data_IF_932048287068
#
_entry.id   IF_932048287068
#
_cell.length_a   1.000
_cell.length_b   1.000
_cell.length_c   1.000
_cell.angle_alpha   90.00
_cell.angle_beta   90.00
_cell.angle_gamma   90.00
#
_symmetry.space_group_name_H-M   'P 1'
#
loop_
_entity.id
_entity.type
_entity.pdbx_description
1 polymer ?
#
# COMPACT_ATOMS: atom_id res chain seq x y z
N UNK A 1 3.90 12.57 21.50
CA UNK A 1 3.86 13.25 20.78
C UNK A 1 4.09 12.50 19.99
N UNK A 2 2.78 12.98 18.33
CA UNK A 2 2.41 11.77 17.34
C UNK A 2 3.74 12.45 16.38
N UNK A 3 4.99 12.33 15.92
CA UNK A 3 5.87 12.85 15.04
C UNK A 3 5.02 11.20 14.05
N UNK A 4 3.72 11.88 13.51
CA UNK A 4 3.76 10.78 11.93
C UNK A 4 4.89 11.28 11.13
N UNK A 5 5.47 9.53 10.46
CA UNK A 5 6.67 9.72 9.94
C UNK A 5 6.33 9.88 8.46
N UNK A 6 7.17 10.63 7.49
CA UNK A 6 6.93 10.51 6.38
C UNK A 6 6.63 8.94 5.47
N UNK A 7 7.21 8.36 6.35
CA UNK A 7 6.79 6.77 5.43
C UNK A 7 4.98 6.51 5.65
N UNK A 8 4.66 6.74 7.15
CA UNK A 8 3.63 6.52 7.59
C UNK A 8 2.29 7.56 6.12
N UNK A 9 2.71 9.03 6.42
CA UNK A 9 2.52 9.45 5.39
C UNK A 9 2.34 8.68 3.97
N UNK A 10 2.92 7.94 3.42
CA UNK A 10 3.49 7.69 2.72
C UNK A 10 2.14 6.27 2.34
N UNK A 11 2.72 5.76 3.47
CA UNK A 11 1.22 4.19 3.14
C UNK A 11 0.01 4.43 3.49
N UNK A 12 -0.61 5.59 3.99
CA UNK A 12 -1.77 5.98 4.53
C UNK A 12 -2.56 6.39 2.73
N UNK A 13 -1.27 7.15 1.66
CA UNK A 13 -1.88 7.72 0.99
C UNK A 13 -1.77 6.39 -0.39
N UNK A 14 -1.01 5.39 0.07
CA UNK A 14 -1.36 4.63 -1.05
C UNK A 14 -2.35 3.21 -0.70
N UNK A 15 -2.32 3.07 0.78
CA UNK A 15 -4.03 2.57 0.98
C UNK A 15 -4.90 3.10 -0.10
N UNK A 16 -5.12 4.60 0.63
CA UNK A 16 -6.66 5.20 -0.35
C UNK A 16 -6.58 5.08 -1.68
N UNK A 17 -5.17 4.97 -2.52
CA UNK A 17 -5.23 4.69 -4.02
C UNK A 17 -5.56 3.72 -4.59
N UNK A 18 -5.18 2.58 -3.34
CA UNK A 18 -5.37 1.16 -3.29
C UNK A 18 -6.85 1.00 -3.77
N UNK A 19 -7.81 1.49 -2.40
CA UNK A 19 -8.88 1.02 -2.04
C UNK A 19 -9.98 1.85 -3.52
N UNK A 20 -9.32 2.67 -4.08
CA UNK A 20 -9.74 3.19 -5.73
C UNK A 20 -9.72 1.95 -7.10
N UNK A 21 -8.83 0.69 -6.85
CA UNK A 21 -8.66 0.08 -7.25
C UNK A 21 -9.30 -1.69 -7.11
N UNK A 22 -9.93 -1.51 -5.63
CA UNK A 22 -9.98 -2.72 -5.47
C UNK A 22 -11.39 -2.73 -4.60
N UNK A 23 -12.30 -4.19 -4.74
CA UNK A 23 -13.47 -3.46 -4.05
C UNK A 23 -13.40 -3.03 -2.71
N UNK A 24 -15.05 -2.38 -1.96
CA UNK A 24 -14.95 -1.71 -1.14
C UNK A 24 -14.35 -3.34 0.67
N UNK A 25 -13.75 -2.54 1.20
CA UNK A 25 -13.88 -3.60 2.38
C UNK A 25 -11.89 -4.64 1.96
N UNK A 26 -11.93 -4.44 0.58
CA UNK A 26 -10.57 -5.00 -0.09
C UNK A 26 -9.37 -4.58 0.47
N UNK A 27 -8.97 -3.63 1.03
CA UNK A 27 -8.29 -2.77 1.50
C UNK A 27 -8.10 -2.57 2.93
N UNK A 28 -7.10 -2.81 3.43
CA UNK A 28 -6.38 -2.57 5.00
C UNK A 28 -5.26 -2.06 5.12
N UNK A 29 -5.53 -0.64 5.94
CA UNK A 29 -3.93 -0.40 6.20
C UNK A 29 -4.13 -0.82 8.02
N UNK A 30 -2.91 -0.73 8.62
CA UNK A 30 -2.71 -1.39 10.25
C UNK A 30 -1.38 -0.34 10.26
N UNK A 31 -1.49 1.00 10.89
CA UNK A 31 -0.58 1.97 11.10
C UNK A 31 0.53 1.49 11.95
N UNK A 32 0.00 0.72 13.15
CA UNK A 32 1.24 0.14 14.41
C UNK A 32 2.03 -0.70 13.75
N UNK A 33 2.03 -1.26 12.39
CA UNK A 33 2.41 -2.18 12.06
C UNK A 33 3.11 -1.48 10.45
N UNK A 34 3.28 -0.30 10.29
CA UNK A 34 3.16 0.23 8.70
C UNK A 34 2.71 -1.03 7.64
N UNK A 35 1.86 -1.56 7.68
CA UNK A 35 1.46 -2.90 6.86
C UNK A 35 -0.17 -2.15 6.12
N UNK A 36 0.11 -2.81 4.91
CA UNK A 36 -1.62 -2.41 3.85
C UNK A 36 -1.66 -3.81 3.69
N UNK A 37 -2.78 -4.55 3.65
CA UNK A 37 -3.26 -5.82 3.57
C UNK A 37 -4.21 -5.51 2.16
N UNK A 38 -4.51 -5.94 1.36
CA UNK A 38 -5.32 -6.28 0.26
C UNK A 38 -5.66 -7.54 -0.03
N UNK A 39 -6.98 -7.60 -0.28
CA UNK A 39 -8.04 -8.28 -0.76
C UNK A 39 -7.28 -9.97 0.53
N UNK A 40 -6.92 -9.95 1.40
CA UNK A 40 -6.34 -10.18 2.61
C UNK A 40 -5.14 -11.55 2.25
N UNK A 41 -4.24 -11.08 0.99
CA UNK A 41 -3.40 -12.04 0.63
C UNK A 41 -2.28 -11.11 -0.06
N UNK A 42 -1.95 -9.90 -0.50
CA UNK A 42 -0.79 -9.16 -0.56
C UNK A 42 -0.59 -8.39 0.30
N UNK A 43 0.41 -8.20 1.12
CA UNK A 43 0.92 -7.44 2.07
C UNK A 43 1.91 -6.23 0.98
N UNK A 44 2.02 -4.66 1.61
CA UNK A 44 2.58 -4.02 1.08
C UNK A 44 3.36 -3.24 2.34
N UNK A 45 4.39 -3.01 2.52
CA UNK A 45 4.86 -2.29 3.48
C UNK A 45 5.83 -1.11 3.38
N UNK A 46 6.75 -1.06 4.04
CA UNK A 46 8.42 -0.38 3.57
C UNK A 46 8.67 -0.75 2.70
N UNK A 47 9.61 -1.89 3.09
CA UNK A 47 10.11 -3.19 2.19
C UNK A 47 9.71 -3.27 1.42
N UNK A 48 8.23 -2.87 0.81
CA UNK A 48 7.96 -3.36 -1.16
C UNK A 48 6.65 -4.34 -0.16
N UNK A 49 5.89 -4.81 -1.79
CA UNK A 49 5.11 -5.23 -1.57
C UNK A 49 5.39 -7.27 -1.88
N UNK A 50 4.82 -7.61 -0.78
CA UNK A 50 4.92 -9.48 -0.51
C UNK A 50 3.42 -10.32 -1.48
N UNK A 51 3.97 -10.54 -2.02
CA UNK A 51 2.78 -11.96 -2.27
C UNK A 51 3.41 -12.33 -3.51
N UNK A 52 2.05 -13.44 -4.39
CA UNK A 52 2.37 -14.09 -5.43
C UNK A 52 1.30 -13.87 -6.83
N UNK A 53 1.33 -14.21 -7.77
CA UNK A 53 0.05 -14.53 -8.54
C UNK A 53 -0.67 -12.90 -9.36
N UNK A 54 -1.39 -13.29 -10.01
CA UNK A 54 -2.06 -11.66 -10.92
C UNK A 54 -2.13 -10.59 -10.21
N UNK A 55 -2.98 -10.75 -8.77
CA UNK A 55 -2.93 -10.30 -7.81
C UNK A 55 -1.98 -9.07 -7.43
N UNK A 56 -0.86 -9.97 -7.26
CA UNK A 56 0.53 -9.28 -6.55
C UNK A 56 0.92 -8.55 -7.44
N UNK A 57 0.74 -8.37 -9.07
CA UNK A 57 1.47 -7.78 -10.18
C UNK A 57 0.23 -6.64 -10.28
N UNK A 58 -0.99 -6.60 -9.92
CA UNK A 58 -1.73 -5.64 -10.04
C UNK A 58 -1.82 -4.43 -8.48
N UNK A 59 -1.04 -5.31 -7.81
CA UNK A 59 -0.73 -4.42 -6.47
C UNK A 59 0.48 -3.77 -6.63
N UNK A 60 1.39 -4.35 -6.99
CA UNK A 60 2.34 -4.03 -7.25
C UNK A 60 2.65 -2.51 -8.14
N UNK A 61 1.82 -3.01 -9.88
CA UNK A 61 1.77 -1.57 -10.82
C UNK A 61 1.25 -0.79 -9.87
N UNK A 62 -0.12 -0.47 -8.91
CA UNK A 62 -0.64 0.08 -8.69
C UNK A 62 0.21 0.93 -7.59
N UNK A 63 1.40 0.70 -7.01
CA UNK A 63 2.18 1.01 -5.64
C UNK A 63 3.21 1.78 -6.16
N UNK A 64 3.74 0.88 -7.31
CA UNK A 64 4.97 1.64 -8.48
C UNK A 64 4.35 2.75 -8.85
N UNK A 65 3.40 2.64 -9.49
CA UNK A 65 2.89 3.98 -10.42
C UNK A 65 2.50 5.83 -9.27
N UNK A 66 2.19 4.81 -7.82
CA UNK A 66 2.04 6.26 -7.04
C UNK A 66 3.08 6.42 -6.47
N UNK A 67 3.97 5.63 -6.05
CA UNK A 67 5.63 6.11 -5.86
C UNK A 67 6.27 6.81 -6.60
N UNK A 68 5.85 6.45 -8.26
CA UNK A 68 6.95 7.27 -9.06
C UNK A 68 6.61 8.40 -8.89
N UNK A 69 5.13 9.08 -9.54
CA UNK A 69 4.27 10.07 -9.35
C UNK A 69 4.70 11.04 -8.26
N UNK A 70 4.94 10.82 -7.26
CA UNK A 70 5.63 11.30 -5.53
C UNK A 70 7.25 11.46 -5.71
N UNK A 71 7.60 10.87 -6.38
CA UNK A 71 9.27 10.74 -6.30
C UNK A 71 9.68 10.17 -5.06
N UNK A 72 8.74 8.77 -4.68
CA UNK A 72 9.34 8.04 -3.39
C UNK A 72 10.23 7.13 -4.32
N UNK A 73 9.84 6.50 -5.30
CA UNK A 73 10.48 5.28 -6.05
C UNK A 73 12.19 5.41 -6.40
#
# INVERSE_FOLDING_TARGET
>A
SFAVSEEEVSLEGLAKELEKSFPPGGVAYYPETATIVVMNKIRVNVDGVEGTGPLYERVKAVADEWLRDRGLA
#
